data_IF_531490890823
#
_entry.id   IF_531490890823
#
_cell.length_a   1.000
_cell.length_b   1.000
_cell.length_c   1.000
_cell.angle_alpha   90.00
_cell.angle_beta   90.00
_cell.angle_gamma   90.00
#
_symmetry.space_group_name_H-M   'P 1'
#
loop_
_entity.id
_entity.type
_entity.pdbx_description
1 polymer ?
#
# COMPACT_ATOMS: atom_id res chain seq x y z
N UNK A 1 -8.80 -5.91 5.40
CA UNK A 1 -9.22 -5.10 4.35
C UNK A 1 -9.88 -6.53 3.87
N UNK A 2 -11.07 -5.99 3.86
CA UNK A 2 -12.55 -6.77 3.90
C UNK A 2 -13.51 -6.39 2.00
N UNK A 3 -13.65 -6.74 1.27
CA UNK A 3 -14.59 -7.04 -0.12
C UNK A 3 -15.97 -7.40 0.06
N UNK A 4 -16.55 -6.75 0.32
CA UNK A 4 -18.24 -7.29 0.50
C UNK A 4 -18.84 -6.99 -0.84
N UNK A 5 -20.33 -7.44 -1.18
CA UNK A 5 -21.23 -7.21 -1.93
C UNK A 5 -22.40 -6.73 -0.86
N UNK A 6 -23.05 -5.71 -0.75
CA UNK A 6 -23.81 -5.12 -0.12
C UNK A 6 -24.57 -4.06 -1.59
N UNK A 7 -25.93 -4.08 -1.24
CA UNK A 7 -26.85 -3.03 -1.94
C UNK A 7 -27.25 -1.84 -0.94
N UNK A 8 -26.41 -1.41 -0.77
CA UNK A 8 -26.87 0.27 0.43
C UNK A 8 -27.36 1.45 -0.12
N UNK A 9 -27.63 2.29 0.13
CA UNK A 9 -27.79 3.42 -0.41
C UNK A 9 -26.69 4.07 -0.09
N UNK A 10 -25.83 3.77 0.31
CA UNK A 10 -24.67 4.91 0.55
C UNK A 10 -24.21 5.58 -0.40
N UNK A 11 -23.92 7.33 -0.26
CA UNK A 11 -23.47 7.88 -1.36
C UNK A 11 -21.75 7.42 -1.92
N UNK A 12 -21.71 7.59 -3.36
CA UNK A 12 -20.42 7.21 -3.63
C UNK A 12 -19.10 8.24 -3.51
N UNK A 13 -18.83 8.26 -2.17
CA UNK A 13 -17.98 9.02 -1.79
C UNK A 13 -16.80 7.69 -1.00
N UNK A 14 -16.02 8.20 -0.90
CA UNK A 14 -15.06 7.12 0.41
C UNK A 14 -14.74 7.76 1.48
N UNK A 15 -15.30 7.18 2.74
CA UNK A 15 -15.34 7.38 3.99
C UNK A 15 -13.85 7.38 4.73
N UNK A 16 -13.58 7.73 5.70
CA UNK A 16 -12.27 7.56 6.43
C UNK A 16 -12.92 7.77 7.96
N UNK A 17 -12.53 7.18 9.04
CA UNK A 17 -12.68 7.50 10.32
C UNK A 17 -11.46 7.56 10.92
N UNK A 18 -11.46 8.08 11.94
CA UNK A 18 -10.35 8.26 13.20
C UNK A 18 -10.97 7.81 14.29
N UNK A 19 -10.44 6.89 14.90
CA UNK A 19 -11.17 6.18 15.97
C UNK A 19 -12.45 6.15 16.12
N UNK A 20 -13.32 5.68 15.42
CA UNK A 20 -14.41 5.36 15.55
C UNK A 20 -14.63 4.59 16.51
N UNK A 21 -16.58 4.53 16.75
CA UNK A 21 -16.93 3.10 17.81
C UNK A 21 -16.90 1.92 17.60
N UNK A 22 -16.43 1.61 16.67
CA UNK A 22 -16.61 0.10 15.73
C UNK A 22 -15.29 -0.19 15.46
N UNK A 23 -14.37 0.20 15.69
CA UNK A 23 -13.13 0.17 15.69
C UNK A 23 -12.10 1.12 16.64
N UNK A 24 -12.52 1.06 18.28
CA UNK A 24 -11.87 1.78 18.68
C UNK A 24 -10.26 1.81 18.79
N UNK A 25 -9.45 3.25 18.78
CA UNK A 25 -7.82 3.33 18.80
C UNK A 25 -7.28 2.72 17.67
N UNK A 26 -8.25 2.56 16.55
CA UNK A 26 -7.74 2.42 15.37
C UNK A 26 -8.68 3.09 14.21
N UNK A 27 -7.81 3.14 12.86
CA UNK A 27 -8.80 4.01 11.91
C UNK A 27 -10.04 3.29 10.93
N UNK A 28 -10.79 3.46 10.16
CA UNK A 28 -11.82 2.55 9.50
C UNK A 28 -11.57 3.40 7.75
N UNK A 29 -11.72 2.76 7.11
CA UNK A 29 -12.04 3.45 5.72
C UNK A 29 -13.43 2.26 5.22
N UNK A 30 -14.11 3.15 4.10
CA UNK A 30 -14.77 2.53 3.46
C UNK A 30 -15.22 3.06 1.98
N UNK A 31 -15.40 2.44 0.84
CA UNK A 31 -15.11 3.37 -0.40
C UNK A 31 -15.55 2.02 -1.61
N UNK A 32 -16.88 2.64 -2.33
CA UNK A 32 -17.59 2.02 -3.36
C UNK A 32 -16.34 1.54 -3.87
N UNK A 33 -16.77 0.41 -4.82
CA UNK A 33 -16.03 -0.32 -6.09
C UNK A 33 -17.17 -0.44 -7.37
N UNK A 34 -16.76 -0.85 -8.64
CA UNK A 34 -17.53 -0.92 -9.13
C UNK A 34 -19.04 -2.34 -8.94
N UNK A 35 -19.67 -2.55 -9.46
CA UNK A 35 -20.32 -3.98 -9.27
C UNK A 35 -21.05 -4.04 -7.63
N UNK A 36 -21.68 -3.02 -7.19
CA UNK A 36 -21.64 -3.26 -5.85
C UNK A 36 -21.10 -3.79 -4.77
N UNK A 37 -19.68 -3.52 -5.36
CA UNK A 37 -18.48 -3.98 -4.13
C UNK A 37 -18.39 -2.64 -3.17
N UNK A 38 -18.29 -3.65 -2.18
CA UNK A 38 -17.55 -2.44 -1.34
C UNK A 38 -16.53 -2.57 -0.56
N UNK A 39 -15.16 -1.89 -0.61
CA UNK A 39 -14.23 -2.18 0.29
C UNK A 39 -13.89 -1.30 1.55
N UNK A 40 -13.86 -2.10 2.41
CA UNK A 40 -13.62 -1.79 3.98
C UNK A 40 -12.11 -2.15 4.68
N UNK A 41 -11.70 -1.59 5.33
CA UNK A 41 -10.46 -1.40 5.32
C UNK A 41 -9.80 -1.28 7.12
N UNK A 42 -10.11 -2.08 8.01
CA UNK A 42 -10.07 -1.78 9.11
C UNK A 42 -8.59 -1.99 9.73
N UNK A 43 -7.95 -0.55 10.23
CA UNK A 43 -6.77 -0.89 10.86
C UNK A 43 -6.70 -2.29 11.87
N UNK A 44 -5.83 -2.76 12.05
CA UNK A 44 -5.84 -3.75 13.38
C UNK A 44 -4.55 -3.45 13.90
N UNK A 45 -4.04 -3.70 15.23
CA UNK A 45 -3.20 -3.44 16.09
C UNK A 45 -1.65 -4.61 15.83
N UNK A 46 -0.90 -4.44 15.63
CA UNK A 46 0.61 -4.81 15.38
C UNK A 46 0.78 -6.51 16.07
N UNK A 47 0.53 -6.64 17.75
CA UNK A 47 0.17 -7.86 18.42
C UNK A 47 -1.37 -8.93 17.86
N UNK A 48 -1.53 -9.24 16.51
CA UNK A 48 -2.66 -9.97 16.38
C UNK A 48 -2.11 -11.27 15.46
N UNK A 49 -2.98 -12.26 15.74
CA UNK A 49 -2.90 -13.40 15.18
C UNK A 49 -3.88 -13.36 13.97
N UNK A 50 -3.11 -13.21 12.63
CA UNK A 50 -3.34 -12.99 11.03
C UNK A 50 -3.94 -13.93 10.73
N UNK A 51 -4.00 -15.00 10.71
CA UNK A 51 -5.11 -16.17 10.39
C UNK A 51 -6.19 -16.09 11.16
N UNK A 52 -6.50 -15.98 12.74
CA UNK A 52 -7.85 -16.08 13.38
C UNK A 52 -8.42 -14.66 13.38
N UNK A 53 -7.87 -13.33 12.82
CA UNK A 53 -8.32 -12.18 12.14
C UNK A 53 -8.99 -12.20 10.70
N UNK A 54 -8.82 -13.09 10.33
CA UNK A 54 -8.81 -13.16 9.17
C UNK A 54 -10.64 -14.40 8.73
N UNK A 55 -10.86 -15.01 9.44
CA UNK A 55 -11.82 -15.94 10.09
C UNK A 55 -12.82 -15.17 9.91
N UNK A 56 -14.13 -15.56 9.49
CA UNK A 56 -15.73 -14.89 8.96
C UNK A 56 -16.09 -14.12 10.24
N UNK A 57 -16.30 -15.74 11.11
CA UNK A 57 -16.51 -15.06 12.68
C UNK A 57 -15.83 -14.07 13.41
N UNK A 58 -14.91 -13.44 12.83
CA UNK A 58 -13.98 -12.10 13.43
C UNK A 58 -14.09 -11.27 12.46
N UNK A 59 -14.42 -11.14 11.28
CA UNK A 59 -14.75 -10.13 10.69
C UNK A 59 -15.98 -10.01 10.40
N UNK A 60 -17.07 -10.22 10.06
CA UNK A 60 -18.93 -10.30 10.11
C UNK A 60 -19.05 -9.44 10.74
N UNK A 61 -18.85 -9.40 12.46
CA UNK A 61 -19.22 -8.82 13.62
C UNK A 61 -18.56 -7.17 13.73
N UNK A 62 -17.25 -7.17 12.89
CA UNK A 62 -16.71 -5.94 12.83
C UNK A 62 -17.26 -5.00 11.47
N UNK A 63 -17.68 -5.87 10.86
CA UNK A 63 -18.40 -4.84 9.42
C UNK A 63 -19.81 -4.64 10.11
N UNK A 64 -20.69 -5.97 10.45
CA UNK A 64 -21.53 -5.63 10.83
C UNK A 64 -21.90 -3.97 11.94
N UNK A 65 -20.98 -4.06 12.48
CA UNK A 65 -20.76 -2.46 13.93
C UNK A 65 -20.14 -1.80 13.46
N UNK A 66 -19.80 -1.72 12.09
CA UNK A 66 -19.73 -0.49 11.05
C UNK A 66 -20.86 -0.21 10.00
N UNK A 67 -21.65 -0.65 9.55
CA UNK A 67 -22.10 -1.05 9.02
C UNK A 67 -24.07 -0.77 9.20
N UNK A 68 -24.16 -1.34 10.58
CA UNK A 68 -25.33 -1.27 10.78
C UNK A 68 -26.02 -2.58 10.86
N UNK A 69 -27.09 -2.82 11.96
CA UNK A 69 -27.68 -3.97 11.77
C UNK A 69 -28.84 -4.08 10.41
N UNK A 70 -29.10 -3.34 10.15
CA UNK A 70 -29.92 -3.24 8.80
C UNK A 70 -29.31 -3.50 7.32
N UNK A 71 -28.16 -3.23 7.53
CA UNK A 71 -27.31 -3.85 6.36
C UNK A 71 -26.90 -5.67 6.02
N UNK A 72 -27.43 -6.09 5.08
CA UNK A 72 -26.97 -7.44 4.39
C UNK A 72 -26.29 -7.06 3.59
N UNK A 73 -25.07 -7.88 3.99
CA UNK A 73 -24.11 -7.77 2.55
C UNK A 73 -23.32 -9.61 2.65
N UNK A 74 -22.90 -10.08 1.38
CA UNK A 74 -22.13 -10.88 1.67
C UNK A 74 -20.67 -10.81 1.74
N UNK A 75 -19.79 -11.85 1.66
CA UNK A 75 -18.30 -11.43 2.46
C UNK A 75 -17.51 -12.43 1.10
N UNK A 76 -17.28 -11.10 0.26
CA UNK A 76 -16.25 -11.65 -1.21
C UNK A 76 -15.11 -12.37 -0.54
N UNK A 77 -14.72 -11.71 0.27
CA UNK A 77 -12.90 -11.62 0.03
C UNK A 77 -12.43 -10.51 1.61
N UNK A 78 -11.51 -11.49 2.09
CA UNK A 78 -10.37 -11.02 3.06
C UNK A 78 -8.78 -10.99 3.13
N UNK A 79 -8.11 -10.02 3.48
CA UNK A 79 -6.83 -10.69 3.57
C UNK A 79 -6.43 -8.94 4.46
N UNK A 80 -5.45 -9.49 5.34
CA UNK A 80 -4.12 -8.58 6.35
C UNK A 80 -3.22 -8.36 5.15
N UNK A 81 -2.91 -6.97 5.24
CA UNK A 81 -1.93 -6.27 4.52
C UNK A 81 -0.96 -5.72 5.69
N UNK A 82 0.29 -6.33 5.38
CA UNK A 82 1.29 -5.02 6.62
C UNK A 82 2.02 -4.42 5.74
N UNK A 83 2.31 -3.32 5.70
CA UNK A 83 2.92 -2.14 5.25
C UNK A 83 4.27 -2.18 5.72
N UNK A 84 5.49 -2.06 4.58
CA UNK A 84 6.64 -2.03 5.30
C UNK A 84 7.18 -0.68 4.51
N UNK A 85 7.87 0.25 5.40
CA UNK A 85 9.01 1.23 4.90
C UNK A 85 10.36 1.20 4.62
N UNK A 86 11.01 0.65 3.88
CA UNK A 86 12.23 0.28 3.43
C UNK A 86 12.62 -0.12 2.58
N UNK A 87 14.40 0.12 2.07
CA UNK A 87 15.27 -0.06 0.88
C UNK A 87 16.33 -0.75 0.91
N UNK A 88 16.66 -1.10 0.05
CA UNK A 88 18.06 -1.79 -0.14
C UNK A 88 19.12 -1.02 0.22
N UNK A 89 20.02 -1.06 0.66
CA UNK A 89 21.16 0.23 0.45
C UNK A 89 21.95 0.56 -0.75
N UNK A 90 21.80 -0.51 -1.47
CA UNK A 90 22.03 -0.20 -3.22
C UNK A 90 21.33 -1.10 -3.79
N UNK A 91 20.69 -0.69 -4.91
CA UNK A 91 19.93 -1.18 -6.18
C UNK A 91 20.58 -1.81 -6.82
N UNK A 92 21.95 -1.64 -7.34
CA UNK A 92 22.94 -2.19 -8.08
C UNK A 92 23.81 -3.17 -7.42
N UNK A 93 23.57 -4.44 -7.92
CA UNK A 93 24.95 -5.47 -7.45
C UNK A 93 25.71 -6.03 -8.91
N UNK A 94 26.63 -5.29 -9.30
CA UNK A 94 27.64 -5.63 -10.12
C UNK A 94 26.56 -5.92 -11.67
N UNK A 95 26.09 -7.03 -12.61
CA UNK A 95 24.97 -6.65 -13.36
C UNK A 95 23.52 -6.75 -12.99
N UNK A 96 23.29 -7.09 -11.42
CA UNK A 96 21.97 -7.15 -11.35
C UNK A 96 20.96 -6.04 -10.84
N UNK A 97 20.08 -5.56 -11.21
CA UNK A 97 19.73 -4.28 -10.91
C UNK A 97 18.49 -4.03 -10.48
N UNK A 98 18.00 -3.61 -9.30
CA UNK A 98 16.91 -3.79 -8.70
C UNK A 98 15.69 -2.47 -8.73
N UNK A 99 14.60 -2.58 -9.22
CA UNK A 99 13.25 -1.07 -9.72
C UNK A 99 12.27 -1.65 -8.55
N UNK A 100 11.58 -0.34 -8.36
CA UNK A 100 10.46 -0.87 -7.60
C UNK A 100 10.24 -1.47 -6.36
N UNK A 101 9.28 -2.75 -6.09
CA UNK A 101 9.22 -2.45 -4.80
C UNK A 101 10.17 -3.66 -4.25
N UNK A 102 10.87 -3.99 -5.47
CA UNK A 102 12.42 -5.15 -5.34
C UNK A 102 13.36 -4.36 -4.87
N UNK A 103 13.48 -3.20 -5.29
CA UNK A 103 14.40 -2.23 -4.44
C UNK A 103 13.72 -1.29 -3.20
N UNK A 104 12.80 -1.13 -3.18
CA UNK A 104 12.36 -0.17 -1.90
C UNK A 104 10.39 -0.27 -1.53
N UNK A 105 10.54 -0.38 -0.81
CA UNK A 105 8.79 -0.52 -0.78
C UNK A 105 8.40 0.93 0.83
N UNK A 106 7.05 1.31 0.22
CA UNK A 106 6.50 2.61 1.09
C UNK A 106 4.77 2.30 1.08
N UNK A 107 4.39 2.67 2.49
CA UNK A 107 3.02 2.23 2.61
C UNK A 107 1.89 2.95 1.34
N UNK A 108 0.74 2.25 1.32
CA UNK A 108 0.10 2.99 0.42
C UNK A 108 -0.61 4.60 0.43
N UNK A 109 -0.28 5.02 1.61
CA UNK A 109 -0.27 6.03 2.38
C UNK A 109 0.51 7.43 1.26
N UNK A 110 -0.40 8.17 0.47
CA UNK A 110 0.33 8.78 -0.54
C UNK A 110 0.49 8.28 -1.50
N UNK A 111 0.09 7.28 -1.57
CA UNK A 111 0.19 6.89 -3.80
C UNK A 111 1.71 6.53 -4.11
N UNK A 112 2.96 6.22 -3.61
CA UNK A 112 3.85 6.79 -3.97
C UNK A 112 4.25 5.67 -4.35
N UNK A 113 4.40 4.14 -4.31
CA UNK A 113 4.43 3.36 -4.42
C UNK A 113 4.80 3.25 -6.35
N UNK A 114 3.62 2.56 -6.66
CA UNK A 114 3.98 2.61 -7.95
C UNK A 114 4.70 3.73 -8.90
N UNK A 115 4.42 5.05 -8.30
CA UNK A 115 5.26 6.17 -9.36
C UNK A 115 6.48 6.08 -8.78
N UNK A 116 6.84 5.45 -8.17
CA UNK A 116 8.29 5.49 -7.63
C UNK A 116 9.26 4.88 -8.34
N UNK A 117 8.20 3.58 -8.57
CA UNK A 117 8.97 2.50 -9.47
C UNK A 117 8.52 2.74 -10.98
N UNK A 118 7.91 3.93 -11.75
CA UNK A 118 8.15 4.22 -12.92
C UNK A 118 8.82 4.72 -12.78
N UNK A 119 9.31 5.90 -12.13
CA UNK A 119 10.74 6.54 -11.77
C UNK A 119 11.35 5.95 -12.39
N UNK A 120 11.63 4.91 -11.17
CA UNK A 120 12.83 4.11 -11.66
C UNK A 120 13.03 3.12 -12.62
N UNK A 121 12.11 3.12 -13.35
CA UNK A 121 12.00 2.26 -14.63
C UNK A 121 12.47 3.27 -16.32
N UNK A 122 12.13 4.13 -15.76
CA UNK A 122 12.39 5.69 -16.54
C UNK A 122 13.55 6.24 -16.44
N UNK A 123 14.63 6.04 -15.22
CA UNK A 123 15.75 6.61 -14.90
C UNK A 123 16.75 5.62 -15.76
N UNK A 124 16.22 4.25 -15.27
CA UNK A 124 17.15 3.12 -15.56
C UNK A 124 17.47 2.69 -16.98
N UNK A 125 15.85 2.62 -17.69
CA UNK A 125 15.98 1.87 -18.94
C UNK A 125 17.27 2.97 -20.09
N UNK A 126 16.85 4.41 -19.92
CA UNK A 126 17.67 4.99 -21.09
C UNK A 126 19.13 4.69 -20.54
N UNK A 127 19.75 4.91 -18.82
CA UNK A 127 21.49 4.87 -19.21
C UNK A 127 21.50 3.28 -19.19
N UNK A 128 20.90 2.34 -19.15
CA UNK A 128 21.72 0.56 -19.47
C UNK A 128 21.61 0.62 -20.85
N UNK A 129 20.52 1.37 -22.11
CA UNK A 129 20.33 1.20 -23.23
C UNK A 129 21.75 2.26 -23.78
N UNK A 130 22.20 3.09 -23.38
CA UNK A 130 23.25 3.75 -23.61
C UNK A 130 24.88 2.90 -22.88
N UNK A 131 24.60 2.53 -22.49
CA UNK A 131 25.45 1.26 -21.66
C UNK A 131 25.46 0.03 -22.57
N UNK A 132 25.15 -0.53 -22.92
CA UNK A 132 24.39 -1.70 -23.89
C UNK A 132 24.78 -1.16 -25.36
N UNK A 133 24.61 -0.54 -25.71
CA UNK A 133 24.86 -0.01 -26.79
C UNK A 133 26.35 0.51 -26.72
N UNK A 134 27.10 0.56 -26.04
CA UNK A 134 28.60 0.95 -25.68
C UNK A 134 28.98 2.15 -25.93
N UNK A 135 27.91 3.41 -25.94
CA UNK A 135 27.86 4.72 -25.86
C UNK A 135 28.54 5.67 -24.82
N UNK A 136 28.49 4.78 -23.71
CA UNK A 136 28.47 5.27 -22.33
C UNK A 136 29.42 4.42 -21.53
N UNK A 137 30.36 4.23 -20.46
CA UNK A 137 30.95 4.10 -19.52
C UNK A 137 29.59 2.78 -18.71
N UNK A 138 29.97 1.76 -17.74
CA UNK A 138 29.50 1.50 -17.22
C UNK A 138 29.07 1.85 -16.03
N UNK A 139 29.90 2.90 -15.25
CA UNK A 139 29.67 3.71 -14.27
C UNK A 139 28.50 4.66 -14.73
N UNK A 140 27.99 4.87 -15.43
CA UNK A 140 26.50 5.33 -15.82
C UNK A 140 25.52 5.09 -14.92
N UNK A 141 25.82 4.22 -14.97
CA UNK A 141 24.29 2.66 -14.12
C UNK A 141 25.03 3.02 -12.50
N UNK A 142 25.55 3.67 -12.21
CA UNK A 142 25.63 3.87 -10.50
C UNK A 142 25.37 5.33 -10.29
N UNK A 143 25.35 5.91 -11.15
CA UNK A 143 24.13 7.18 -11.18
C UNK A 143 22.70 7.02 -10.85
N UNK A 144 21.93 5.84 -11.74
CA UNK A 144 20.96 5.53 -11.43
C UNK A 144 20.72 5.05 -10.13
N UNK A 145 21.87 4.10 -9.15
CA UNK A 145 21.64 3.67 -7.44
C UNK A 145 21.93 4.94 -7.00
N UNK A 146 22.25 6.01 -7.10
CA UNK A 146 22.57 7.39 -6.50
C UNK A 146 21.31 7.87 -6.22
N UNK A 147 20.84 8.35 -7.46
CA UNK A 147 19.74 8.88 -7.82
C UNK A 147 18.54 8.76 -7.27
N UNK A 148 18.47 7.24 -7.01
CA UNK A 148 17.08 6.43 -6.78
C UNK A 148 17.18 5.95 -5.07
N UNK A 149 18.22 5.55 -4.86
CA UNK A 149 18.45 5.93 -3.51
C UNK A 149 17.56 6.81 -2.86
N UNK A 150 18.05 7.99 -3.39
CA UNK A 150 17.83 9.64 -2.84
C UNK A 150 16.48 9.49 -2.60
N UNK A 151 15.73 9.34 -4.13
CA UNK A 151 14.64 9.16 -4.06
C UNK A 151 13.43 8.92 -3.20
N UNK A 152 14.18 7.53 -3.34
CA UNK A 152 13.82 6.58 -2.54
C UNK A 152 13.20 6.70 -0.92
N UNK A 153 14.73 7.21 -0.13
CA UNK A 153 14.87 7.86 0.79
C UNK A 153 13.59 8.59 1.77
N UNK A 154 13.69 10.25 0.42
CA UNK A 154 12.30 11.11 0.75
C UNK A 154 11.39 10.43 0.52
N UNK A 155 11.00 9.20 -0.47
CA UNK A 155 9.11 8.59 -0.28
C UNK A 155 9.14 7.99 0.63
N UNK A 156 10.46 7.34 1.13
CA UNK A 156 9.65 6.96 2.87
C UNK A 156 9.93 7.59 4.16
N UNK A 157 9.93 8.69 4.08
CA UNK A 157 10.07 9.53 5.25
C UNK A 157 8.43 10.10 4.67
N UNK A 158 8.48 10.42 4.13
CA UNK A 158 7.24 11.48 3.36
C UNK A 158 5.96 10.37 3.56
N UNK A 159 5.76 8.77 2.62
CA UNK A 159 5.04 7.73 3.26
C UNK A 159 5.09 7.70 4.62
N UNK A 160 6.38 7.61 5.62
CA UNK A 160 6.30 7.23 7.08
C UNK A 160 5.10 7.99 8.07
N UNK A 161 5.55 9.44 7.13
CA UNK A 161 4.61 10.24 7.89
C UNK A 161 3.20 10.63 7.75
N UNK A 162 2.68 10.24 6.72
CA UNK A 162 1.41 9.78 5.95
C UNK A 162 0.85 9.08 7.17
N UNK A 163 1.39 7.95 6.64
CA UNK A 163 1.04 6.58 7.68
C UNK A 163 0.66 7.34 9.16
N UNK A 164 1.61 7.69 9.91
CA UNK A 164 1.58 7.78 11.42
C UNK A 164 0.78 9.09 11.74
N UNK A 165 0.00 9.29 10.37
CA UNK A 165 -1.10 10.93 10.70
C UNK A 165 -1.82 10.10 10.57
N UNK A 166 -2.44 9.33 9.96
CA UNK A 166 -3.73 8.27 9.41
C UNK A 166 -3.85 7.41 9.91
N UNK A 167 -2.94 6.67 10.90
CA UNK A 167 -2.69 5.30 12.04
C UNK A 167 -2.36 5.62 13.14
N UNK A 168 -2.71 7.00 14.05
CA UNK A 168 -2.38 7.22 15.06
C UNK A 168 -1.91 5.82 16.40
#
# INVERSE_FOLDING_TARGET
>A
IADVVMDAEFPTERRFWFNPPFNRGQSALLHKQPDNFWRIDLQLGWEIDKEQEKQPERVIPRLQAMLGDEINFELEWVSIYTFRCCRMEKFRHGRILFAGDSAHQVSPFGARGANSGMQDVDNLCWKLKLVLDQQAPESLLDSYDNERIQAAEENIQHSSRSTDFITP
#
